data_IF_357046336523
#
_entry.id   IF_357046336523
#
_cell.length_a   1.000
_cell.length_b   1.000
_cell.length_c   1.000
_cell.angle_alpha   90.00
_cell.angle_beta   90.00
_cell.angle_gamma   90.00
#
_symmetry.space_group_name_H-M   'P 1'
#
loop_
_entity.id
_entity.type
_entity.pdbx_description
1 polymer ?
#
# COMPACT_ATOMS: atom_id res chain seq x y z
N UNK A 1 32.24 21.39 8.62
CA UNK A 1 31.67 20.24 8.55
C UNK A 1 29.93 21.31 8.59
N UNK A 2 29.37 21.53 7.52
CA UNK A 2 28.12 22.18 7.68
C UNK A 2 27.04 21.67 7.85
N UNK A 3 26.20 21.52 8.96
CA UNK A 3 25.28 20.35 9.52
C UNK A 3 24.24 20.90 8.05
N UNK A 4 23.80 19.65 7.91
CA UNK A 4 22.60 19.63 6.41
C UNK A 4 21.48 19.89 7.24
N UNK A 5 21.21 20.85 7.09
CA UNK A 5 19.69 21.40 7.72
C UNK A 5 18.51 20.24 7.17
N UNK A 6 17.61 19.99 8.03
CA UNK A 6 16.41 18.89 7.58
C UNK A 6 16.08 19.97 6.72
N UNK A 7 15.42 19.81 5.48
CA UNK A 7 14.64 20.02 4.31
C UNK A 7 13.39 20.19 4.90
N UNK A 8 12.79 21.22 4.74
CA UNK A 8 11.55 21.68 5.37
C UNK A 8 10.94 20.77 4.14
N UNK A 9 9.83 19.93 5.10
CA UNK A 9 9.28 18.64 4.38
C UNK A 9 8.26 19.44 3.85
N UNK A 10 7.91 20.31 3.60
CA UNK A 10 6.82 21.14 2.71
C UNK A 10 5.32 20.75 3.36
N UNK A 11 4.27 21.03 2.72
CA UNK A 11 2.91 20.62 2.91
C UNK A 11 2.92 18.86 3.09
N UNK A 12 2.71 18.07 4.09
CA UNK A 12 2.47 17.23 4.89
C UNK A 12 1.84 16.62 3.55
N UNK A 13 0.84 16.95 2.87
CA UNK A 13 0.06 16.11 2.20
C UNK A 13 -0.26 17.47 0.91
N UNK A 14 0.77 17.09 -0.20
CA UNK A 14 0.44 17.62 -1.90
C UNK A 14 -0.50 16.42 -2.73
N UNK A 15 -1.43 16.97 -3.15
CA UNK A 15 -2.22 16.18 -4.23
C UNK A 15 -2.01 16.63 -5.61
N UNK A 16 -0.98 17.23 -5.99
CA UNK A 16 -0.16 17.62 -6.79
C UNK A 16 0.87 17.24 -7.60
N UNK A 17 1.80 16.29 -6.69
CA UNK A 17 3.04 15.42 -6.93
C UNK A 17 2.64 14.09 -6.75
N UNK A 18 2.69 13.02 -7.45
CA UNK A 18 2.15 11.53 -7.47
C UNK A 18 2.75 10.96 -6.52
N UNK A 19 2.24 10.52 -5.30
CA UNK A 19 2.37 9.13 -4.58
C UNK A 19 2.30 8.12 -4.88
N UNK A 20 3.50 6.83 -4.48
CA UNK A 20 3.02 5.64 -5.35
C UNK A 20 2.16 4.87 -4.45
N UNK A 21 1.66 4.98 -3.30
CA UNK A 21 0.28 4.34 -2.73
C UNK A 21 -0.69 4.41 -3.63
N UNK A 22 -0.82 6.14 -4.33
CA UNK A 22 -1.96 6.42 -4.96
C UNK A 22 -1.85 6.00 -6.11
N UNK A 23 -0.62 5.84 -6.92
CA UNK A 23 -0.52 5.51 -8.55
C UNK A 23 -0.70 4.04 -8.24
N UNK A 24 -0.27 2.99 -7.00
CA UNK A 24 -0.32 2.03 -6.79
C UNK A 24 -1.94 1.34 -7.01
N UNK A 25 -2.77 1.93 -6.14
CA UNK A 25 -4.36 2.65 -5.91
C UNK A 25 -5.07 2.47 -7.61
N UNK A 26 -4.78 3.56 -8.24
CA UNK A 26 -5.20 3.50 -9.79
C UNK A 26 -4.49 2.26 -11.12
N UNK A 27 -3.55 1.50 -10.75
CA UNK A 27 -3.90 -0.06 -10.81
C UNK A 27 -4.64 -0.88 -10.31
N UNK A 28 -5.00 -0.54 -9.34
CA UNK A 28 -5.70 -1.71 -8.36
C UNK A 28 -7.26 -1.53 -9.24
N UNK A 29 -7.59 -0.38 -10.01
CA UNK A 29 -8.74 0.29 -9.98
C UNK A 29 -9.73 0.96 -8.75
N UNK A 30 -9.04 1.00 -7.81
CA UNK A 30 -9.37 2.17 -6.80
C UNK A 30 -9.54 3.52 -7.12
N UNK A 31 -10.04 4.38 -5.87
CA UNK A 31 -10.93 6.03 -6.04
C UNK A 31 -9.79 7.23 -5.60
N UNK A 32 -9.07 6.37 -4.81
CA UNK A 32 -8.21 7.50 -3.46
C UNK A 32 -6.77 8.03 -4.12
N UNK A 33 -6.88 8.98 -4.95
CA UNK A 33 -6.27 9.05 -6.21
C UNK A 33 -6.08 10.39 -6.74
N UNK A 34 -5.11 11.35 -6.86
CA UNK A 34 -5.60 12.52 -7.70
C UNK A 34 -5.00 13.02 -8.98
N UNK A 35 -4.94 13.82 -9.68
CA UNK A 35 -4.81 13.66 -10.98
C UNK A 35 -3.36 13.56 -11.66
N UNK A 36 -2.25 14.10 -10.81
CA UNK A 36 -0.74 13.68 -10.64
C UNK A 36 -0.59 12.23 -10.54
N UNK A 37 -1.21 11.66 -9.44
CA UNK A 37 -1.11 9.76 -9.35
C UNK A 37 -1.60 9.03 -10.60
N UNK A 38 -2.91 9.69 -11.23
CA UNK A 38 -3.30 9.05 -12.67
C UNK A 38 -2.20 9.43 -13.76
N UNK A 39 -1.90 10.44 -14.05
CA UNK A 39 -1.10 10.60 -15.34
C UNK A 39 0.14 10.34 -14.65
N UNK A 40 0.95 9.71 -13.56
CA UNK A 40 1.97 8.65 -13.10
C UNK A 40 1.74 7.44 -13.81
N UNK A 41 0.49 6.79 -13.31
CA UNK A 41 0.31 5.22 -13.90
C UNK A 41 0.31 5.41 -15.12
N UNK A 42 -0.03 6.43 -15.75
CA UNK A 42 -0.76 5.99 -17.22
C UNK A 42 0.23 6.19 -18.06
N UNK A 43 1.56 6.69 -17.30
CA UNK A 43 3.27 6.44 -17.63
C UNK A 43 3.88 5.64 -18.04
N UNK A 44 3.92 4.59 -16.73
CA UNK A 44 4.45 3.83 -16.04
C UNK A 44 3.31 2.50 -17.11
N UNK A 45 1.86 2.52 -16.97
CA UNK A 45 0.99 1.65 -17.83
C UNK A 45 2.02 1.80 -19.80
N UNK A 46 2.01 3.03 -19.96
CA UNK A 46 2.64 2.73 -21.64
C UNK A 46 4.22 2.36 -21.60
N UNK A 47 5.07 2.37 -20.96
CA UNK A 47 6.39 2.13 -20.59
C UNK A 47 6.59 0.46 -20.30
N UNK A 48 5.69 0.23 -19.20
CA UNK A 48 5.42 -1.42 -18.50
C UNK A 48 4.04 -1.60 -18.81
N UNK A 49 3.69 -2.18 -19.66
CA UNK A 49 1.88 -2.42 -20.35
C UNK A 49 1.61 -3.53 -18.99
N UNK A 50 2.36 -4.37 -18.28
CA UNK A 50 2.14 -5.61 -17.48
C UNK A 50 2.10 -5.22 -16.29
N UNK A 51 2.54 -3.85 -15.35
CA UNK A 51 2.51 -3.26 -14.51
C UNK A 51 0.89 -3.42 -13.68
N UNK A 52 -0.17 -4.14 -13.93
CA UNK A 52 -1.30 -3.62 -13.50
C UNK A 52 -1.53 -5.10 -13.36
N UNK A 53 -1.46 -5.96 -14.04
CA UNK A 53 -1.15 -7.72 -13.81
C UNK A 53 -0.09 -7.88 -12.84
N UNK A 54 0.89 -7.11 -12.67
CA UNK A 54 2.18 -7.09 -11.35
C UNK A 54 1.55 -6.81 -10.35
N UNK A 55 0.43 -5.98 -10.37
CA UNK A 55 0.01 -5.29 -8.95
C UNK A 55 -1.48 -6.03 -8.44
N UNK A 56 -1.74 -6.89 -9.34
CA UNK A 56 -2.80 -7.98 -8.95
C UNK A 56 -2.58 -8.79 -8.51
N UNK A 57 -0.96 -9.46 -9.10
CA UNK A 57 -0.53 -10.49 -8.76
C UNK A 57 0.13 -10.37 -7.10
N UNK A 58 0.76 -9.06 -6.81
CA UNK A 58 1.43 -8.88 -6.03
C UNK A 58 0.10 -8.73 -4.78
N UNK A 59 -1.20 -8.46 -5.30
CA UNK A 59 -2.35 -8.50 -3.88
C UNK A 59 -2.37 -9.96 -4.02
N UNK A 60 -2.29 -10.90 -4.60
CA UNK A 60 -2.51 -12.30 -4.84
C UNK A 60 -1.54 -13.34 -3.60
N UNK A 61 -0.41 -12.34 -4.14
CA UNK A 61 0.82 -13.05 -2.99
C UNK A 61 0.57 -12.81 -1.98
N UNK A 62 0.55 -11.70 -1.40
CA UNK A 62 0.58 -11.36 -0.16
C UNK A 62 -0.89 -11.83 0.58
N UNK A 63 -1.76 -11.94 -0.11
CA UNK A 63 -3.04 -12.63 0.52
C UNK A 63 -2.98 -14.36 0.93
N UNK A 64 -1.72 -14.70 -0.03
CA UNK A 64 -1.71 -16.26 0.27
C UNK A 64 -0.26 -16.67 1.21
N UNK A 65 0.54 -15.16 1.23
CA UNK A 65 1.54 -15.27 2.10
C UNK A 65 0.90 -15.47 3.54
N UNK A 66 0.24 -14.43 3.79
CA UNK A 66 -0.19 -13.82 4.87
C UNK A 66 -1.15 -15.24 5.47
N UNK A 67 -2.07 -15.93 4.65
CA UNK A 67 -2.77 -17.34 5.23
C UNK A 67 -1.64 -17.70 5.52
N UNK A 68 -0.54 -18.65 4.88
CA UNK A 68 0.38 -19.36 4.91
C UNK A 68 0.69 -19.13 6.41
N UNK A 69 1.18 -18.21 6.91
CA UNK A 69 1.55 -17.15 8.49
C UNK A 69 0.79 -17.66 9.10
N UNK A 70 -0.53 -17.25 8.88
CA UNK A 70 -1.35 -17.16 10.36
C UNK A 70 -1.83 -18.98 10.48
N UNK A 71 -2.48 -19.41 9.36
CA UNK A 71 -2.89 -21.10 9.46
C UNK A 71 -1.46 -21.94 10.05
N UNK A 72 -0.13 -21.91 9.30
CA UNK A 72 0.67 -22.96 9.15
C UNK A 72 1.79 -22.57 10.41
N UNK A 73 2.31 -21.77 10.19
CA UNK A 73 3.10 -20.87 10.53
C UNK A 73 2.77 -20.67 12.35
N UNK A 74 1.31 -20.00 12.38
CA UNK A 74 0.54 -20.02 13.99
C UNK A 74 1.12 -18.75 13.75
N UNK A 75 0.96 -17.61 13.28
CA UNK A 75 1.13 -16.41 13.37
C UNK A 75 0.16 -15.40 13.82
N UNK A 76 0.41 -14.62 15.14
CA UNK A 76 -0.73 -14.31 15.63
C UNK A 76 -0.50 -12.15 15.48
N UNK A 77 0.61 -11.75 15.11
CA UNK A 77 1.03 -10.83 15.10
C UNK A 77 1.83 -10.26 13.82
N UNK A 78 1.20 -8.97 13.22
CA UNK A 78 1.88 -9.05 11.94
C UNK A 78 1.97 -7.24 12.13
N UNK A 79 3.00 -6.67 11.28
CA UNK A 79 3.74 -5.57 11.09
C UNK A 79 3.34 -5.56 10.01
N UNK A 80 2.81 -4.61 9.11
CA UNK A 80 2.69 -4.30 7.74
C UNK A 80 3.35 -2.90 7.49
N UNK A 81 4.47 -3.22 6.31
CA UNK A 81 5.35 -1.67 6.33
C UNK A 81 5.10 -1.16 5.12
N UNK A 82 4.14 -0.17 4.28
CA UNK A 82 4.05 0.02 2.86
C UNK A 82 2.33 -0.26 2.75
N UNK A 83 1.36 -0.07 4.17
CA UNK A 83 0.27 -1.14 3.88
C UNK A 83 -0.27 -0.50 2.27
N UNK A 84 -0.49 1.03 1.85
CA UNK A 84 -0.51 1.45 1.32
C UNK A 84 -2.16 1.62 1.60
N UNK A 85 -3.25 1.58 0.37
CA UNK A 85 -4.43 2.32 0.36
C UNK A 85 -5.15 1.12 0.53
N UNK A 86 -6.61 1.05 1.19
CA UNK A 86 -7.16 0.45 1.81
C UNK A 86 -7.53 -0.83 -0.19
N UNK A 87 -7.45 -1.64 -0.06
CA UNK A 87 -7.96 -3.01 -0.72
C UNK A 87 -8.30 -4.73 -0.91
N UNK A 88 -9.29 -4.94 -1.49
CA UNK A 88 -9.41 -6.39 -0.79
C UNK A 88 -8.31 -7.24 -0.80
N UNK A 89 -8.95 -7.66 0.31
CA UNK A 89 -7.80 -9.12 1.05
C UNK A 89 -6.63 -8.30 1.76
N UNK A 90 -7.08 -7.12 2.64
CA UNK A 90 -5.71 -6.49 3.45
C UNK A 90 -5.14 -8.31 4.92
N UNK A 91 -4.21 -7.18 4.91
CA UNK A 91 -3.62 -8.18 6.09
C UNK A 91 -4.26 -8.73 6.97
N UNK A 92 -5.18 -7.91 7.43
CA UNK A 92 -6.00 -8.23 8.83
C UNK A 92 -7.26 -9.20 8.22
N UNK A 93 -8.12 -8.40 6.94
CA UNK A 93 -8.75 -9.31 6.55
C UNK A 93 -8.59 -11.09 6.34
N UNK A 94 -7.49 -11.25 5.89
CA UNK A 94 -6.92 -12.47 5.49
C UNK A 94 -6.20 -13.35 6.90
N UNK A 95 -5.74 -12.61 8.02
CA UNK A 95 -5.69 -13.01 9.10
C UNK A 95 -6.33 -13.55 9.82
N UNK A 96 -7.48 -12.22 9.99
CA UNK A 96 -9.02 -13.15 10.92
C UNK A 96 -9.77 -13.99 10.65
N UNK A 97 -9.85 -14.04 9.06
CA UNK A 97 -10.70 -15.13 8.66
C UNK A 97 -9.70 -16.65 8.89
N UNK A 98 -8.70 -16.60 9.18
CA UNK A 98 -8.19 -17.50 9.79
C UNK A 98 -8.29 -17.79 11.25
N UNK A 99 -7.13 -16.55 12.02
CA UNK A 99 -7.71 -16.77 13.03
C UNK A 99 -7.67 -15.33 13.69
N UNK A 100 -9.36 -15.59 14.03
CA UNK A 100 -9.37 -13.94 14.51
C UNK A 100 -9.01 -13.74 15.88
N UNK A 101 -7.89 -13.70 16.45
CA UNK A 101 -7.22 -12.95 17.64
C UNK A 101 -5.93 -12.54 16.96
N UNK A 102 -5.71 -12.60 15.45
CA UNK A 102 -4.67 -12.16 15.06
C UNK A 102 -5.00 -10.03 14.58
N UNK A 103 -3.72 -9.81 15.07
CA UNK A 103 -3.56 -8.50 15.42
C UNK A 103 -2.25 -7.89 13.98
N UNK A 104 -2.93 -6.64 13.65
CA UNK A 104 -2.01 -6.02 12.59
C UNK A 104 -1.18 -4.63 13.17
N UNK A 105 -0.49 -4.31 12.74
CA UNK A 105 0.11 -2.93 13.30
C UNK A 105 0.35 -2.31 11.16
N UNK A 106 -0.51 -1.35 11.22
CA UNK A 106 -0.16 -0.62 9.34
C UNK A 106 0.94 0.16 9.95
N UNK A 107 2.02 0.32 8.35
CA UNK A 107 2.79 1.96 8.68
C UNK A 107 2.70 2.31 7.45
N UNK A 108 1.92 3.22 7.01
CA UNK A 108 2.52 3.77 6.03
C UNK A 108 2.88 5.67 6.13
N UNK A 109 4.13 6.06 4.89
CA UNK A 109 3.80 7.27 5.30
C UNK A 109 3.01 8.34 3.72
N UNK A 110 2.29 8.24 3.46
CA UNK A 110 1.56 8.22 2.81
C UNK A 110 0.24 8.83 3.69
N UNK A 111 -0.17 10.05 4.41
CA UNK A 111 -1.13 10.85 5.30
C UNK A 111 -2.37 10.23 4.46
N UNK A 112 -2.50 10.22 3.59
CA UNK A 112 -4.16 10.13 2.92
C UNK A 112 -4.73 8.25 3.56
N UNK A 113 -3.37 7.41 3.49
CA UNK A 113 -3.61 6.23 4.40
C UNK A 113 -4.26 6.07 5.69
N UNK A 114 -3.75 6.51 6.82
CA UNK A 114 -4.21 7.43 8.20
C UNK A 114 -5.47 7.48 8.00
N UNK A 115 -6.03 8.33 7.01
CA UNK A 115 -7.62 8.39 7.14
C UNK A 115 -8.75 7.10 6.42
N UNK A 116 -7.65 5.82 6.03
CA UNK A 116 -8.22 4.46 5.73
C UNK A 116 -7.93 3.22 7.06
N UNK A 117 -7.06 4.45 8.16
CA UNK A 117 -6.34 2.66 9.12
C UNK A 117 -7.49 2.81 9.78
#
# INVERSE_FOLDING_TARGET
MSALQPADPGPRFNPSVAHPARVYACWLGGKDHYPADRRAAEEVIRSRPQVVAGARANRAFLARVVRYLAAECGIRQFLDIGTGLPAPGSTIEVAQAIAPDARVVYCDNDPLVLVHA
#
